data_IF_085111002621
#
_entry.id   IF_085111002621
#
_cell.length_a   1.000
_cell.length_b   1.000
_cell.length_c   1.000
_cell.angle_alpha   90.00
_cell.angle_beta   90.00
_cell.angle_gamma   90.00
#
_symmetry.space_group_name_H-M   'P 1'
#
loop_
_entity.id
_entity.type
_entity.pdbx_description
1 polymer ?
#
# COMPACT_ATOMS: atom_id res chain seq x y z
N UNK A 1 4.88 16.35 26.15
CA UNK A 1 5.71 16.17 25.12
C UNK A 1 4.82 16.11 24.31
N UNK A 2 4.29 16.09 22.97
CA UNK A 2 3.45 15.88 22.17
C UNK A 2 4.71 15.75 20.75
N UNK A 3 5.04 14.01 20.93
CA UNK A 3 6.44 13.69 19.86
C UNK A 3 5.45 13.57 18.41
N UNK A 4 6.33 14.58 17.47
CA UNK A 4 6.11 14.35 16.12
C UNK A 4 6.14 12.73 15.21
N UNK A 5 5.41 12.44 14.61
CA UNK A 5 6.12 11.25 13.41
C UNK A 5 7.76 10.88 12.85
N UNK A 6 8.01 12.75 12.81
CA UNK A 6 9.18 12.29 12.03
C UNK A 6 10.34 12.17 13.01
N UNK A 7 9.91 12.19 14.80
CA UNK A 7 10.86 11.99 15.35
C UNK A 7 11.01 10.48 15.80
N UNK A 8 9.95 9.89 15.64
CA UNK A 8 9.93 8.46 15.49
C UNK A 8 10.97 7.40 15.68
N UNK A 9 11.83 6.98 16.12
CA UNK A 9 12.95 5.80 16.52
C UNK A 9 12.67 4.88 15.31
N UNK A 10 13.56 4.73 14.51
CA UNK A 10 13.62 3.40 14.26
C UNK A 10 13.54 2.37 15.01
N UNK A 11 13.47 1.19 15.01
CA UNK A 11 13.14 -0.06 15.97
C UNK A 11 11.84 -0.01 16.65
N UNK A 12 11.49 1.07 17.20
CA UNK A 12 10.25 1.57 17.80
C UNK A 12 8.86 0.38 17.30
N UNK A 13 8.33 0.00 18.26
CA UNK A 13 6.96 -1.32 18.10
C UNK A 13 6.42 -0.67 17.93
N UNK A 14 4.61 0.08 17.57
CA UNK A 14 3.44 0.98 18.01
C UNK A 14 2.86 0.61 17.69
N UNK A 15 1.34 0.52 17.77
CA UNK A 15 0.01 0.11 16.93
C UNK A 15 -0.27 1.05 15.79
N UNK A 16 -1.11 0.77 15.28
CA UNK A 16 -1.37 1.34 13.55
C UNK A 16 -3.27 0.67 13.99
N UNK A 17 -3.61 2.37 13.46
CA UNK A 17 -5.24 1.83 13.63
C UNK A 17 -5.80 2.84 12.12
N UNK A 18 -6.25 2.66 11.32
CA UNK A 18 -7.27 2.69 10.36
C UNK A 18 -8.72 3.55 11.15
N UNK A 19 -9.31 4.46 10.75
CA UNK A 19 -10.54 5.66 10.94
C UNK A 19 -11.21 5.37 9.57
N UNK A 20 -12.39 5.04 9.33
CA UNK A 20 -13.64 5.45 8.42
C UNK A 20 -13.38 6.82 8.70
N UNK A 21 -13.49 8.12 7.42
CA UNK A 21 -13.91 9.35 7.52
C UNK A 21 -14.72 10.14 8.83
N UNK A 22 -16.04 9.61 9.33
CA UNK A 22 -16.86 9.57 10.77
C UNK A 22 -16.90 9.64 11.76
N UNK A 23 -15.24 8.96 11.95
CA UNK A 23 -14.11 8.90 13.00
C UNK A 23 -14.13 7.36 13.67
N UNK A 24 -15.44 6.11 12.75
CA UNK A 24 -15.50 5.01 13.22
C UNK A 24 -14.05 4.31 12.83
N UNK A 25 -13.55 3.41 14.31
CA UNK A 25 -11.69 2.69 14.33
C UNK A 25 -12.79 1.70 13.07
N UNK A 26 -11.89 1.13 12.32
CA UNK A 26 -12.54 0.46 11.38
C UNK A 26 -11.36 -1.15 11.57
N UNK A 27 -10.15 -0.47 11.58
CA UNK A 27 -9.37 -1.81 11.72
C UNK A 27 -8.15 -1.31 12.98
N UNK A 28 -7.17 -2.16 13.48
CA UNK A 28 -5.92 -2.31 14.27
C UNK A 28 -5.06 -2.68 14.17
N UNK A 29 -3.62 -2.53 13.88
CA UNK A 29 -2.35 -3.15 13.73
C UNK A 29 -1.60 -3.17 14.83
N UNK A 30 -2.11 -4.59 16.11
CA UNK A 30 -1.31 -4.36 17.14
C UNK A 30 -0.27 -4.14 17.46
N UNK A 31 1.09 -4.42 16.41
CA UNK A 31 2.15 -4.23 16.17
C UNK A 31 3.01 -4.19 14.81
N UNK A 32 3.34 -2.94 14.70
CA UNK A 32 4.37 -2.45 13.94
C UNK A 32 5.47 -2.14 14.20
N UNK A 33 6.88 -2.56 13.89
CA UNK A 33 8.17 -1.65 13.74
C UNK A 33 8.14 -1.12 12.98
N UNK A 34 8.99 0.01 12.78
CA UNK A 34 9.25 1.03 12.22
C UNK A 34 10.83 0.63 11.85
N UNK A 35 10.87 0.80 10.61
CA UNK A 35 12.11 -0.06 9.81
C UNK A 35 13.08 0.94 9.18
N UNK A 36 11.96 2.41 8.67
CA UNK A 36 12.91 3.57 8.19
C UNK A 36 11.71 4.57 8.31
N UNK A 37 12.38 5.97 8.84
CA UNK A 37 11.75 6.95 9.10
C UNK A 37 12.42 8.51 8.63
N UNK A 38 11.98 9.23 7.71
CA UNK A 38 12.28 10.51 7.26
C UNK A 38 11.29 11.31 6.82
N UNK A 39 11.62 12.87 6.38
CA UNK A 39 10.59 13.61 6.65
C UNK A 39 9.54 13.15 5.36
N UNK A 40 10.39 12.42 4.40
CA UNK A 40 9.51 12.02 3.33
C UNK A 40 8.08 10.89 3.22
N UNK A 41 8.88 10.03 4.02
CA UNK A 41 7.62 8.76 4.42
C UNK A 41 8.21 7.68 5.69
N UNK A 42 7.20 7.22 6.01
CA UNK A 42 7.58 6.46 7.54
C UNK A 42 7.55 4.85 6.67
N UNK A 43 8.13 3.84 7.10
CA UNK A 43 8.26 2.39 6.53
C UNK A 43 8.32 1.61 7.72
N UNK A 44 7.05 0.74 7.91
CA UNK A 44 6.98 -0.35 8.64
C UNK A 44 7.21 -1.69 8.53
N UNK A 45 7.33 -2.93 8.91
CA UNK A 45 7.29 -3.86 9.17
C UNK A 45 6.38 -4.68 9.78
N UNK A 46 5.47 -5.34 9.73
CA UNK A 46 4.27 -6.31 10.24
C UNK A 46 5.22 -8.03 9.73
N UNK A 47 5.22 -8.43 11.36
CA UNK A 47 5.45 -9.78 10.72
C UNK A 47 5.07 -10.61 12.15
N UNK A 48 3.94 -11.52 12.25
CA UNK A 48 3.32 -11.68 13.28
C UNK A 48 2.33 -11.00 13.70
N UNK A 49 1.77 -10.17 13.14
CA UNK A 49 1.39 -8.77 13.71
C UNK A 49 -0.19 -9.35 13.73
N UNK A 50 -0.55 -9.22 15.13
CA UNK A 50 -2.25 -9.39 15.08
C UNK A 50 -3.04 -7.99 14.56
N UNK A 51 -4.29 -8.47 14.01
CA UNK A 51 -5.40 -7.36 13.06
C UNK A 51 -6.51 -7.72 14.77
N UNK A 52 -6.93 -6.87 14.29
CA UNK A 52 -8.28 -6.58 14.96
C UNK A 52 -9.10 -5.77 14.13
N UNK A 53 -9.90 -6.19 13.68
CA UNK A 53 -11.38 -5.77 13.09
C UNK A 53 -12.48 -5.38 13.82
N UNK A 54 -13.67 -4.30 13.65
CA UNK A 54 -14.39 -3.26 14.15
C UNK A 54 -15.37 -3.99 15.23
N UNK A 55 -15.58 -5.54 14.57
CA UNK A 55 -16.83 -5.91 15.32
C UNK A 55 -15.62 -7.28 16.71
N UNK A 56 -14.36 -6.84 16.60
CA UNK A 56 -13.62 -7.30 17.95
C UNK A 56 -13.10 -8.55 17.39
N UNK A 57 -13.46 -9.22 16.20
CA UNK A 57 -12.42 -10.46 15.52
C UNK A 57 -11.26 -9.90 15.13
N UNK A 58 -10.42 -10.91 15.25
CA UNK A 58 -9.18 -10.83 14.42
C UNK A 58 -8.23 -11.46 13.43
N UNK A 59 -7.11 -11.61 13.43
CA UNK A 59 -6.40 -12.68 12.51
C UNK A 59 -4.82 -12.34 12.47
N UNK A 60 -4.09 -12.81 11.94
CA UNK A 60 -2.45 -12.46 11.95
C UNK A 60 -1.76 -12.68 10.75
N UNK A 61 -1.32 -11.75 10.68
CA UNK A 61 -0.07 -11.83 9.37
C UNK A 61 1.14 -12.83 9.65
N UNK A 62 0.42 -14.03 8.93
CA UNK A 62 1.65 -15.21 9.11
C UNK A 62 3.09 -14.69 8.34
N UNK A 63 2.94 -14.22 7.40
CA UNK A 63 3.83 -13.40 6.45
C UNK A 63 4.34 -12.25 6.74
N UNK A 64 5.51 -11.94 6.39
CA UNK A 64 6.04 -10.36 6.95
C UNK A 64 5.36 -9.37 5.59
N UNK A 65 5.17 -8.45 6.11
CA UNK A 65 4.47 -7.52 5.06
C UNK A 65 5.18 -6.04 5.38
N UNK A 66 5.90 -5.29 4.36
CA UNK A 66 6.32 -3.70 4.33
C UNK A 66 5.30 -3.03 4.31
N UNK A 67 5.17 -1.77 4.62
CA UNK A 67 4.08 -0.91 5.11
C UNK A 67 4.34 0.11 4.54
N UNK A 68 4.67 0.78 3.80
CA UNK A 68 4.74 2.30 2.94
C UNK A 68 3.66 3.25 3.55
N UNK A 69 4.05 4.25 4.20
CA UNK A 69 3.02 5.43 4.54
C UNK A 69 4.05 6.94 4.58
N UNK A 70 3.70 7.51 3.13
CA UNK A 70 4.29 8.97 2.57
C UNK A 70 4.12 9.65 3.35
N UNK A 71 3.92 10.82 4.09
CA UNK A 71 4.00 11.75 4.84
C UNK A 71 3.14 12.97 3.84
N UNK A 72 3.10 13.13 2.77
CA UNK A 72 2.43 14.36 2.21
C UNK A 72 1.85 13.80 0.97
N UNK A 73 1.70 12.30 0.93
CA UNK A 73 0.64 11.61 -0.34
C UNK A 73 -0.62 11.29 0.47
N UNK A 74 -1.46 10.79 -0.31
CA UNK A 74 -2.48 10.30 0.31
C UNK A 74 -3.20 8.81 0.12
N UNK A 75 -1.89 8.33 0.12
CA UNK A 75 -2.30 6.27 0.53
C UNK A 75 -1.43 6.12 1.10
N UNK A 76 -1.35 4.99 1.42
CA UNK A 76 -0.35 3.94 2.27
C UNK A 76 -0.62 3.03 1.60
N UNK A 77 1.04 1.91 1.45
CA UNK A 77 0.70 0.61 0.63
C UNK A 77 1.44 -0.60 1.38
N UNK A 78 0.60 -1.49 1.61
CA UNK A 78 1.29 -2.85 1.69
C UNK A 78 1.92 -3.32 0.91
N UNK A 79 3.29 -4.15 0.90
CA UNK A 79 3.37 -5.20 0.19
C UNK A 79 3.54 -6.07 0.78
N UNK A 80 3.06 -7.44 0.61
CA UNK A 80 2.83 -8.81 1.46
C UNK A 80 3.60 -9.38 0.25
N UNK A 81 4.62 -10.15 1.12
CA UNK A 81 5.97 -11.00 0.24
C UNK A 81 5.40 -12.14 0.16
N UNK A 82 4.98 -12.56 -0.73
CA UNK A 82 4.63 -14.12 -1.24
C UNK A 82 5.99 -14.68 -2.37
N UNK A 83 5.83 -16.13 -2.46
CA UNK A 83 6.59 -17.29 -2.95
C UNK A 83 6.94 -16.71 -4.81
N UNK A 84 5.44 -16.02 -5.46
CA UNK A 84 5.44 -15.57 -6.71
C UNK A 84 5.52 -14.67 -6.78
N UNK A 85 5.89 -13.56 -5.65
CA UNK A 85 6.23 -12.11 -6.16
C UNK A 85 5.73 -10.92 -4.87
N UNK A 86 5.90 -9.69 -5.44
CA UNK A 86 5.33 -8.88 -4.50
C UNK A 86 4.29 -8.60 -4.77
N UNK A 87 3.28 -8.70 -3.49
CA UNK A 87 1.51 -8.74 -4.14
C UNK A 87 1.41 -6.65 -3.20
N UNK A 88 0.99 -6.01 -4.23
CA UNK A 88 0.63 -4.37 -3.36
C UNK A 88 -0.54 -4.37 -3.50
N UNK A 89 -0.89 -4.12 -2.18
CA UNK A 89 -2.15 -2.90 -1.94
C UNK A 89 -1.93 -1.62 -1.34
N UNK A 90 -2.34 -1.13 -2.08
CA UNK A 90 -2.52 0.52 -2.08
C UNK A 90 -4.27 1.21 -1.17
N UNK A 91 -3.46 1.73 -0.20
CA UNK A 91 -5.45 2.47 0.17
C UNK A 91 -5.49 3.86 0.03
N UNK A 92 -5.91 4.24 -0.49
CA UNK A 92 -6.13 5.67 -0.98
C UNK A 92 -7.00 6.23 0.55
N UNK A 93 -5.67 6.92 1.56
CA UNK A 93 -5.85 7.73 2.66
C UNK A 93 -5.41 8.90 2.81
N UNK A 94 -5.74 9.07 4.71
CA UNK A 94 -5.11 10.39 5.06
C UNK A 94 -3.21 10.22 4.85
N UNK A 95 -2.87 11.13 5.15
CA UNK A 95 -1.45 11.12 5.43
C UNK A 95 -1.36 10.43 7.22
N UNK A 96 -0.68 9.80 7.40
CA UNK A 96 -0.11 9.40 8.85
C UNK A 96 -0.43 10.14 9.65
N UNK A 97 -1.13 10.67 10.98
CA UNK A 97 -0.28 11.26 12.04
C UNK A 97 -0.17 10.16 13.36
N UNK A 98 0.48 11.24 14.25
CA UNK A 98 1.01 10.15 15.21
C UNK A 98 0.52 10.91 16.54
N UNK A 99 -0.19 9.98 17.36
CA UNK A 99 -0.48 10.32 18.70
C UNK A 99 -1.17 9.46 19.55
N UNK A 100 -0.98 9.06 20.80
CA UNK A 100 -1.58 8.28 21.77
C UNK A 100 -0.74 7.16 21.45
N UNK A 101 0.69 6.88 21.37
CA UNK A 101 1.70 5.72 20.88
C UNK A 101 1.00 4.92 19.71
N UNK A 102 0.54 5.72 18.73
CA UNK A 102 -0.31 5.05 17.89
C UNK A 102 -0.12 5.35 16.31
N UNK A 103 0.91 5.42 15.75
CA UNK A 103 0.28 5.71 13.59
C UNK A 103 -1.39 5.68 13.41
N UNK A 104 -2.12 6.69 13.22
CA UNK A 104 -3.36 7.00 12.70
C UNK A 104 -3.16 7.57 11.51
N UNK A 105 -4.49 6.90 10.48
CA UNK A 105 -5.44 7.51 9.20
C UNK A 105 -6.25 6.88 8.92
N UNK A 106 -7.25 7.82 8.28
CA UNK A 106 -8.51 7.78 7.27
C UNK A 106 -8.03 6.88 5.97
N UNK A 107 -9.24 6.24 6.31
CA UNK A 107 -9.16 5.14 5.55
C UNK A 107 -10.79 6.07 4.51
N UNK A 108 -10.32 6.37 2.93
CA UNK A 108 -10.95 6.67 1.96
C UNK A 108 -11.34 5.62 1.11
N UNK A 109 -11.82 4.42 1.49
CA UNK A 109 -12.62 3.10 0.82
C UNK A 109 -12.32 3.16 -1.07
N UNK A 110 -11.44 3.39 -1.41
CA UNK A 110 -10.67 3.57 -2.26
C UNK A 110 -9.29 2.62 -2.50
N UNK A 111 -8.97 1.78 -3.16
CA UNK A 111 -8.28 0.73 -3.03
C UNK A 111 -8.12 0.25 -4.54
N UNK A 112 -6.34 0.04 -4.35
CA UNK A 112 -5.59 -0.28 -5.62
C UNK A 112 -5.00 -1.32 -5.56
N UNK A 113 -5.19 -3.00 -6.34
CA UNK A 113 -4.53 -3.75 -6.18
C UNK A 113 -3.67 -4.06 -7.51
N UNK A 114 -2.10 -4.23 -6.98
CA UNK A 114 -0.84 -4.72 -7.91
C UNK A 114 0.07 -6.07 -7.83
N UNK A 115 -0.76 -7.53 -8.69
CA UNK A 115 -0.18 -8.08 -8.16
C UNK A 115 0.48 -9.15 -9.37
N UNK A 116 2.05 -9.70 -9.11
CA UNK A 116 2.48 -10.38 -10.54
C UNK A 116 1.95 -11.18 -11.07
N UNK A 117 2.76 -10.85 -12.37
CA UNK A 117 1.64 -10.86 -13.89
C UNK A 117 -0.15 -10.07 -14.31
N UNK A 118 0.05 -9.61 -13.31
CA UNK A 118 -1.92 -8.81 -13.32
C UNK A 118 -1.40 -7.99 -13.34
N UNK A 119 -2.57 -6.99 -14.15
CA UNK A 119 -2.52 -5.90 -14.43
C UNK A 119 -3.34 -5.43 -13.17
N UNK A 120 -3.25 -3.98 -12.65
CA UNK A 120 -3.32 -2.56 -11.76
C UNK A 120 -5.04 -2.88 -11.86
N UNK A 121 -5.44 -3.01 -10.77
CA UNK A 121 -7.04 -3.09 -10.64
C UNK A 121 -7.62 -2.10 -9.54
N UNK A 122 -8.23 -1.55 -9.89
CA UNK A 122 -9.03 -0.22 -8.88
C UNK A 122 -9.99 -1.02 -7.81
N UNK A 123 -10.25 -0.66 -7.14
CA UNK A 123 -11.46 -1.57 -6.25
C UNK A 123 -11.98 -1.00 -5.31
N UNK A 124 -12.95 -1.91 -4.92
CA UNK A 124 -13.80 -0.90 -3.86
C UNK A 124 -14.57 0.42 -3.95
N UNK A 125 -14.61 0.76 -5.38
CA UNK A 125 -15.26 1.77 -5.96
C UNK A 125 -16.98 1.76 -5.50
N UNK A 126 -17.91 0.77 -5.29
CA UNK A 126 -19.18 0.71 -4.93
C UNK A 126 -19.02 1.16 -3.26
N UNK A 127 -17.62 0.95 -2.24
CA UNK A 127 -17.76 1.19 -1.23
C UNK A 127 -17.62 2.76 -1.06
N UNK A 128 -16.39 3.07 -1.71
CA UNK A 128 -16.19 4.77 -2.01
C UNK A 128 -17.41 5.34 -2.42
N UNK A 129 -18.30 5.34 -3.52
CA UNK A 129 -19.41 5.78 -3.57
C UNK A 129 -20.60 5.78 -2.45
N UNK A 130 -20.64 4.54 -1.91
CA UNK A 130 -21.52 4.52 -0.68
C UNK A 130 -21.36 5.37 0.51
N UNK A 131 -20.22 4.83 0.90
CA UNK A 131 -20.00 5.66 1.88
C UNK A 131 -19.14 7.00 1.83
N UNK A 132 -18.98 7.47 1.14
CA UNK A 132 -18.80 8.76 0.34
C UNK A 132 -20.33 9.50 0.85
N UNK A 133 -21.46 9.01 0.33
CA UNK A 133 -22.61 9.32 0.58
C UNK A 133 -23.03 9.38 2.00
N UNK A 134 -22.99 8.24 2.30
CA UNK A 134 -23.66 8.49 3.92
C UNK A 134 -22.58 9.09 4.57
N UNK A 135 -21.67 9.76 4.53
CA UNK A 135 -20.31 10.23 5.47
C UNK A 135 -20.40 11.19 4.86
N UNK A 136 -20.94 11.92 3.99
CA UNK A 136 -20.97 13.08 3.51
C UNK A 136 -19.42 13.50 3.25
N UNK A 137 -18.87 12.55 2.29
CA UNK A 137 -17.47 13.54 1.82
C UNK A 137 -17.68 14.74 1.43
N UNK A 138 -17.03 16.23 1.86
CA UNK A 138 -16.91 16.87 0.50
C UNK A 138 -16.14 16.78 -0.64
N UNK A 139 -17.15 17.32 -1.78
CA UNK A 139 -16.39 17.11 -3.31
C UNK A 139 -14.92 17.40 -3.33
N UNK A 140 -14.35 18.43 -2.21
CA UNK A 140 -12.56 18.67 -2.03
C UNK A 140 -11.93 17.44 -1.78
N UNK A 141 -12.54 16.73 -1.01
CA UNK A 141 -11.49 15.54 -0.67
C UNK A 141 -12.04 14.21 -2.03
N UNK A 142 -13.30 13.99 -2.58
CA UNK A 142 -13.13 13.10 -3.62
C UNK A 142 -12.23 13.61 -4.50
N UNK A 143 -12.36 14.83 -5.10
CA UNK A 143 -11.66 15.16 -5.83
C UNK A 143 -9.67 15.20 -5.62
N UNK A 144 -9.64 15.07 -4.30
CA UNK A 144 -8.01 14.98 -3.61
C UNK A 144 -7.93 13.78 -3.79
N UNK A 145 -9.14 12.41 -3.51
CA UNK A 145 -8.66 11.26 -3.94
C UNK A 145 -8.63 10.69 -5.13
N UNK A 146 -9.49 11.53 -5.99
CA UNK A 146 -9.13 10.79 -7.65
C UNK A 146 -8.21 11.62 -7.99
N UNK A 147 -7.02 12.52 -7.42
CA UNK A 147 -6.14 13.25 -8.09
C UNK A 147 -5.20 11.90 -7.44
N UNK A 148 -4.92 11.73 -6.62
CA UNK A 148 -4.54 10.49 -5.92
C UNK A 148 -3.94 8.85 -6.62
N UNK A 149 -5.23 9.04 -7.14
CA UNK A 149 -5.10 7.26 -7.52
C UNK A 149 -4.38 8.07 -9.08
N UNK A 150 -4.84 8.95 -9.80
CA UNK A 150 -4.35 9.17 -10.76
C UNK A 150 -3.00 9.19 -10.86
N UNK A 151 -2.49 9.63 -9.83
CA UNK A 151 -0.86 9.91 -9.29
C UNK A 151 -0.22 8.64 -9.21
N UNK A 152 -1.09 7.51 -8.34
CA UNK A 152 -0.44 5.93 -8.17
C UNK A 152 -0.65 5.34 -9.47
N UNK A 153 -1.64 5.65 -10.50
CA UNK A 153 -1.49 5.17 -11.55
C UNK A 153 -0.33 5.57 -12.61
N UNK A 154 0.11 6.87 -12.35
CA UNK A 154 1.39 7.43 -12.93
C UNK A 154 2.84 6.78 -12.51
N UNK A 155 2.61 6.60 -10.79
CA UNK A 155 3.58 5.80 -10.28
C UNK A 155 3.78 4.70 -11.21
N UNK A 156 2.93 3.30 -10.92
CA UNK A 156 2.75 2.27 -11.89
C UNK A 156 3.41 2.10 -12.95
N UNK A 157 2.84 3.36 -13.67
CA UNK A 157 3.22 3.05 -15.37
C UNK A 157 4.82 3.60 -15.95
N UNK A 158 5.30 4.29 -14.49
CA UNK A 158 6.78 4.72 -14.47
C UNK A 158 7.69 3.61 -13.61
N UNK A 159 6.71 2.79 -12.91
CA UNK A 159 7.76 1.85 -11.92
C UNK A 159 8.25 2.82 -11.08
N UNK A 160 7.90 3.40 -10.26
CA UNK A 160 8.69 4.01 -9.22
C UNK A 160 7.81 3.92 -7.87
N UNK A 161 9.00 4.48 -7.01
CA UNK A 161 8.74 3.90 -5.47
C UNK A 161 8.59 2.81 -5.42
N UNK A 162 7.60 2.34 -4.63
CA UNK A 162 6.85 0.81 -4.13
C UNK A 162 6.48 -0.21 -5.26
N UNK A 163 6.54 0.66 -6.53
CA UNK A 163 6.68 -0.62 -7.86
C UNK A 163 7.96 -0.94 -8.31
N UNK A 164 8.52 -0.41 -7.53
CA UNK A 164 10.34 -1.06 -8.21
C UNK A 164 10.84 -1.95 -7.20
N UNK A 165 10.89 -2.91 -7.54
CA UNK A 165 11.01 -4.23 -6.52
C UNK A 165 12.27 -4.34 -6.11
N UNK A 166 13.62 -2.96 -6.72
CA UNK A 166 14.60 -2.99 -6.13
C UNK A 166 14.67 -2.45 -5.00
N UNK A 167 13.72 -1.27 -4.43
CA UNK A 167 13.32 -0.73 -3.89
C UNK A 167 12.60 -1.34 -2.70
N UNK A 168 11.17 -2.75 -2.72
CA UNK A 168 11.23 -3.25 -2.13
C UNK A 168 12.18 -4.08 -1.25
N UNK A 169 13.57 -4.39 -1.98
CA UNK A 169 14.24 -5.46 -1.83
C UNK A 169 15.26 -4.68 -1.03
N UNK A 170 15.73 -3.15 -1.30
CA UNK A 170 16.50 -2.16 -0.28
C UNK A 170 15.64 -2.43 1.34
N UNK A 171 14.74 -2.10 1.50
CA UNK A 171 13.79 -2.06 2.33
C UNK A 171 13.56 -3.36 3.19
N UNK A 172 13.71 -4.85 2.44
CA UNK A 172 13.51 -6.11 3.05
C UNK A 172 15.05 -6.54 3.51
N UNK A 173 15.58 -5.73 2.84
CA UNK A 173 17.81 -5.79 3.53
C UNK A 173 17.67 -5.24 4.86
N UNK A 174 17.11 -3.90 5.02
CA UNK A 174 16.94 -3.01 6.39
C UNK A 174 16.37 -4.18 7.30
N UNK A 175 15.02 -4.64 7.12
CA UNK A 175 14.57 -5.10 8.11
C UNK A 175 15.27 -6.84 8.56
N UNK A 176 16.13 -7.48 7.64
CA UNK A 176 17.26 -8.61 8.07
C UNK A 176 18.14 -8.12 8.78
N UNK A 177 18.77 -7.09 8.99
CA UNK A 177 19.83 -6.58 9.24
C UNK A 177 19.50 -5.99 10.66
N UNK A 178 17.98 -5.90 11.19
CA UNK A 178 17.62 -5.53 11.99
C UNK A 178 16.75 -6.60 12.74
N UNK A 179 16.86 -8.10 12.31
CA UNK A 179 17.00 -9.13 13.01
C UNK A 179 15.74 -9.64 13.01
N UNK A 180 14.63 -8.55 12.60
CA UNK A 180 13.34 -9.02 12.41
C UNK A 180 13.20 -9.91 11.34
N UNK A 181 12.86 -9.83 10.74
CA UNK A 181 13.26 -11.35 9.33
C UNK A 181 14.35 -11.97 9.25
N UNK A 182 14.42 -13.00 9.94
CA UNK A 182 15.50 -14.02 10.31
C UNK A 182 15.44 -14.60 8.65
N UNK A 183 16.53 -14.51 7.55
CA UNK A 183 16.57 -15.15 6.22
C UNK A 183 15.81 -14.76 5.39
N UNK A 184 16.12 -12.90 4.99
CA UNK A 184 15.38 -12.28 3.70
C UNK A 184 15.55 -13.29 2.59
N UNK A 185 16.72 -13.66 2.55
CA UNK A 185 16.71 -15.03 1.16
C UNK A 185 16.03 -16.18 1.05
N UNK A 186 15.26 -16.51 2.10
CA UNK A 186 14.06 -17.69 1.95
C UNK A 186 12.85 -17.25 1.19
N UNK A 187 12.57 -15.94 1.56
CA UNK A 187 11.38 -15.19 0.53
C UNK A 187 11.90 -14.52 -0.36
N UNK A 188 13.43 -13.90 -0.79
CA UNK A 188 13.46 -13.58 -2.12
C UNK A 188 13.82 -14.81 -3.57
N UNK A 189 14.33 -15.74 -2.83
CA UNK A 189 14.79 -17.23 -3.90
C UNK A 189 13.95 -17.28 -4.55
N UNK A 190 12.39 -17.55 -3.91
CA UNK A 190 11.64 -18.20 -5.17
C UNK A 190 11.07 -17.32 -5.72
N UNK A 191 11.01 -15.75 -5.26
CA UNK A 191 10.63 -14.66 -6.51
C UNK A 191 11.49 -14.43 -7.30
N UNK A 192 13.07 -14.45 -7.47
CA UNK A 192 13.63 -14.58 -8.34
C UNK A 192 13.92 -15.78 -9.04
N UNK A 193 14.07 -16.88 -8.94
CA UNK A 193 13.89 -17.70 -9.74
C UNK A 193 12.01 -18.13 -10.61
N UNK A 194 11.20 -17.73 -9.84
CA UNK A 194 9.89 -17.38 -10.92
C UNK A 194 10.27 -16.40 -11.72
N UNK A 195 10.81 -15.19 -11.37
CA UNK A 195 11.49 -14.63 -12.44
C UNK A 195 11.95 -14.58 -14.15
N UNK A 196 12.69 -15.69 -13.38
CA UNK A 196 13.80 -16.27 -14.75
C UNK A 196 12.58 -17.19 -15.34
N UNK A 197 12.12 -18.01 -14.53
CA UNK A 197 11.45 -18.72 -15.64
C UNK A 197 10.65 -17.64 -16.65
N UNK A 198 9.72 -16.89 -16.20
CA UNK A 198 8.71 -16.12 -17.23
C UNK A 198 9.29 -14.87 -18.08
N UNK A 199 10.72 -14.54 -17.93
CA UNK A 199 11.45 -13.65 -18.79
C UNK A 199 11.96 -14.76 -20.17
N UNK A 200 12.27 -15.95 -19.70
CA UNK A 200 12.43 -17.17 -20.94
C UNK A 200 11.09 -17.01 -21.72
N UNK A 201 9.77 -17.30 -21.17
CA UNK A 201 8.62 -17.48 -21.47
C UNK A 201 7.91 -16.35 -22.61
N UNK A 202 8.41 -15.14 -22.03
CA UNK A 202 7.89 -13.71 -22.76
C UNK A 202 8.86 -13.22 -24.15
N UNK A 203 9.66 -14.19 -24.46
CA UNK A 203 10.41 -13.64 -25.53
C UNK A 203 9.35 -13.96 -26.92
N UNK A 204 8.17 -14.82 -26.76
CA UNK A 204 7.28 -14.69 -28.10
C UNK A 204 6.10 -14.08 -28.00
N UNK A 205 5.78 -12.95 -27.38
CA UNK A 205 5.01 -12.11 -26.93
C UNK A 205 4.78 -10.63 -27.10
N UNK A 206 5.86 -10.27 -27.28
CA UNK A 206 6.44 -8.89 -27.52
C UNK A 206 5.51 -7.78 -28.36
N UNK A 207 4.46 -8.21 -28.82
CA UNK A 207 4.12 -7.42 -30.16
C UNK A 207 2.52 -6.70 -29.69
N UNK A 208 1.71 -7.24 -28.90
CA UNK A 208 0.68 -6.40 -28.51
C UNK A 208 0.51 -5.27 -27.50
N UNK A 209 1.75 -4.75 -26.72
CA UNK A 209 1.09 -4.22 -25.85
C UNK A 209 1.25 -2.91 -25.96
N UNK A 210 1.55 -2.37 -26.96
CA UNK A 210 1.74 -0.95 -27.95
C UNK A 210 0.08 -0.25 -28.50
N UNK A 211 -0.83 -0.95 -28.65
CA UNK A 211 -1.57 -1.04 -28.82
C UNK A 211 -2.74 -0.90 -27.45
N UNK A 212 -2.93 -0.95 -26.53
CA UNK A 212 -4.00 -0.95 -25.45
C UNK A 212 -3.44 0.47 -24.91
N UNK A 213 -3.13 1.19 -25.30
CA UNK A 213 -2.26 2.86 -24.67
C UNK A 213 -3.68 3.76 -25.13
N UNK A 214 -3.99 3.62 -25.96
CA UNK A 214 -4.95 4.27 -26.97
C UNK A 214 -5.88 4.15 -26.25
N UNK A 215 -6.80 3.29 -26.04
CA UNK A 215 -8.06 2.79 -25.84
C UNK A 215 -7.99 3.08 -24.36
N UNK A 216 -7.33 3.17 -23.14
CA UNK A 216 -7.42 3.27 -22.05
C UNK A 216 -7.42 4.91 -21.55
N UNK A 217 -6.87 5.75 -22.67
CA UNK A 217 -7.20 7.65 -22.08
C UNK A 217 -9.09 7.77 -22.20
N UNK A 218 -9.39 6.87 -23.47
CA UNK A 218 -11.05 7.07 -23.23
C UNK A 218 -11.49 6.75 -22.24
N UNK A 219 -11.31 5.82 -21.71
CA UNK A 219 -12.11 5.41 -20.58
C UNK A 219 -11.70 5.75 -19.08
N UNK A 220 -10.89 6.07 -19.08
CA UNK A 220 -10.83 7.11 -17.64
C UNK A 220 -11.32 8.43 -17.75
N UNK A 221 -11.02 9.40 -18.98
CA UNK A 221 -12.13 10.18 -19.09
C UNK A 221 -13.35 10.74 -19.13
N UNK A 222 -14.39 9.01 -19.56
CA UNK A 222 -15.46 8.63 -19.88
C UNK A 222 -15.99 8.33 -18.26
N UNK A 223 -15.24 7.72 -17.17
CA UNK A 223 -15.79 7.40 -16.14
C UNK A 223 -15.68 8.60 -15.21
N UNK A 224 -15.15 9.44 -15.21
CA UNK A 224 -14.63 10.69 -14.44
C UNK A 224 -16.12 11.51 -14.80
N UNK A 225 -16.60 11.84 -15.65
CA UNK A 225 -17.77 12.56 -16.37
C UNK A 225 -18.92 12.31 -16.06
N UNK A 226 -19.22 10.88 -15.59
CA UNK A 226 -20.29 10.62 -15.34
C UNK A 226 -20.72 10.20 -13.64
N UNK A 227 -19.71 11.00 -12.80
CA UNK A 227 -19.53 10.64 -11.27
C UNK A 227 -20.11 12.23 -10.14
#
# INVERSE_FOLDING_TARGET
MHVKINDLRVGTILKVQAYKFNGLLYRQWNQAKIIYNNEKHIVLILYKTKVTELNGSGWVYKEPVIWFMPKKQNFNCLILIKKNGFYRYINLASTPIFEDDTIKFIDYDLDVKCYPQKELKIVDRDEFNTNGKLMKYPDSLKNKILDELSNVIKMYNNFQYFFSDEIIKYYLKIAENDKILLNVKNYLTPIIKNKKTNINSNKTFSKQGRRNFNNREKFINSTLRNA
#
